data_IF_719025459818
#
_entry.id   IF_719025459818
#
_cell.length_a   1.000
_cell.length_b   1.000
_cell.length_c   1.000
_cell.angle_alpha   90.00
_cell.angle_beta   90.00
_cell.angle_gamma   90.00
#
_symmetry.space_group_name_H-M   'P 1'
#
loop_
_entity.id
_entity.type
_entity.pdbx_description
1 polymer ?
#
# COMPACT_ATOMS: atom_id res chain seq x y z
N UNK A 1 -43.34 -7.11 -2.38
CA UNK A 1 -42.07 -7.69 -2.16
C UNK A 1 -41.36 -7.94 -2.96
N UNK A 2 -40.29 -7.03 -3.22
CA UNK A 2 -38.88 -6.29 -3.77
C UNK A 2 -37.65 -7.07 -3.01
N UNK A 3 -37.08 -7.45 -3.92
CA UNK A 3 -35.66 -8.24 -3.64
C UNK A 3 -34.69 -7.19 -3.31
N UNK A 4 -34.26 -7.73 -2.09
CA UNK A 4 -32.62 -6.79 -1.85
C UNK A 4 -31.77 -7.16 -2.48
N UNK A 5 -30.65 -5.54 -2.93
CA UNK A 5 -29.83 -5.60 -3.77
C UNK A 5 -28.66 -6.33 -3.03
N UNK A 6 -28.09 -7.56 -3.63
CA UNK A 6 -26.54 -8.07 -3.16
C UNK A 6 -25.73 -7.21 -3.41
N UNK A 7 -25.26 -6.95 -2.08
CA UNK A 7 -23.85 -5.98 -1.96
C UNK A 7 -23.00 -7.30 -2.35
N UNK A 8 -22.67 -6.60 -3.73
CA UNK A 8 -21.24 -7.99 -4.22
C UNK A 8 -19.51 -7.35 -3.50
N UNK A 9 -19.40 -7.84 -1.86
CA UNK A 9 -18.63 -7.66 -1.40
C UNK A 9 -17.96 -8.84 -1.32
N UNK A 10 -17.05 -8.92 -2.54
CA UNK A 10 -16.16 -9.94 -3.15
C UNK A 10 -14.87 -10.27 -2.03
N UNK A 11 -15.27 -11.01 -0.78
CA UNK A 11 -13.92 -11.18 0.14
C UNK A 11 -13.42 -12.16 -0.63
N UNK A 12 -12.42 -11.90 -0.66
CA UNK A 12 -11.00 -12.79 -1.70
C UNK A 12 -11.44 -14.30 -1.32
N UNK A 13 -11.00 -15.01 -2.55
CA UNK A 13 -11.47 -16.58 -1.95
C UNK A 13 -10.21 -17.26 -1.43
N UNK A 14 -10.53 -18.18 -0.84
CA UNK A 14 -8.92 -18.75 -0.39
C UNK A 14 -7.84 -19.46 -0.93
N UNK A 15 -8.14 -19.50 -2.72
CA UNK A 15 -7.43 -19.50 -3.75
C UNK A 15 -6.61 -18.29 -4.21
N UNK A 16 -7.27 -17.23 -4.13
CA UNK A 16 -6.45 -15.76 -4.39
C UNK A 16 -5.53 -15.66 -3.22
N UNK A 17 -6.03 -15.83 -1.65
CA UNK A 17 -5.02 -15.34 -0.83
C UNK A 17 -3.62 -16.14 -0.82
N UNK A 18 -3.94 -17.54 -1.01
CA UNK A 18 -3.06 -18.42 -1.81
C UNK A 18 -2.29 -18.05 -2.67
N UNK A 19 -2.39 -17.48 -4.22
CA UNK A 19 -1.87 -17.10 -4.90
C UNK A 19 -0.75 -15.64 -4.57
N UNK A 20 -1.86 -14.77 -3.94
CA UNK A 20 -0.98 -13.81 -3.20
C UNK A 20 0.35 -13.92 -2.23
N UNK A 21 0.09 -14.74 -1.61
CA UNK A 21 1.24 -15.08 -0.59
C UNK A 21 2.19 -15.99 -1.66
N UNK A 22 2.02 -16.97 -2.67
CA UNK A 22 2.80 -17.25 -3.08
C UNK A 22 3.91 -15.94 -4.23
N UNK A 23 3.23 -15.19 -4.46
CA UNK A 23 3.61 -13.95 -5.10
C UNK A 23 4.34 -13.29 -4.45
N UNK A 24 4.17 -13.02 -3.08
CA UNK A 24 5.18 -12.33 -2.22
C UNK A 24 6.15 -13.04 -1.61
N UNK A 25 6.20 -14.27 -1.67
CA UNK A 25 7.59 -14.99 -1.02
C UNK A 25 8.40 -14.73 -2.64
N UNK A 26 7.77 -14.90 -3.67
CA UNK A 26 8.63 -14.76 -4.67
C UNK A 26 9.48 -13.64 -4.87
N UNK A 27 8.71 -12.61 -4.13
CA UNK A 27 9.21 -11.14 -4.28
C UNK A 27 10.33 -11.03 -3.86
N UNK A 28 11.70 -10.07 -4.00
CA UNK A 28 12.94 -9.85 -3.86
C UNK A 28 12.96 -8.08 -3.06
N UNK A 29 13.48 -7.78 -2.14
CA UNK A 29 13.19 -6.27 -1.86
C UNK A 29 15.08 -5.63 -1.44
N UNK A 30 15.66 -5.25 -1.46
CA UNK A 30 16.90 -4.39 -1.38
C UNK A 30 16.95 -4.03 0.24
N UNK A 31 16.00 -2.90 0.55
CA UNK A 31 15.81 -2.28 1.61
C UNK A 31 14.59 -3.14 2.54
N UNK A 32 14.76 -3.04 3.63
CA UNK A 32 13.45 -3.79 4.50
C UNK A 32 12.78 -2.66 4.75
N UNK A 33 12.76 -1.17 4.66
CA UNK A 33 11.63 -0.43 4.65
C UNK A 33 10.89 -0.30 2.95
N UNK A 34 11.18 -1.14 2.19
CA UNK A 34 10.23 -1.19 0.87
C UNK A 34 9.25 -2.81 0.79
N UNK A 35 10.09 -3.55 1.52
CA UNK A 35 9.15 -4.90 2.13
C UNK A 35 8.36 -4.35 2.91
N UNK A 36 8.60 -3.21 3.93
CA UNK A 36 7.40 -3.22 4.90
C UNK A 36 6.77 -2.00 4.31
N UNK A 37 7.03 -1.43 3.24
CA UNK A 37 6.29 -0.56 2.63
C UNK A 37 4.82 -1.27 1.97
N UNK A 38 5.40 -1.98 1.42
CA UNK A 38 4.66 -3.04 0.09
C UNK A 38 3.67 -4.47 0.88
N UNK A 39 4.00 -4.89 2.69
CA UNK A 39 3.61 -5.59 3.01
C UNK A 39 2.19 -4.56 3.48
N UNK A 40 2.57 -3.39 4.15
CA UNK A 40 0.78 -2.38 4.52
C UNK A 40 0.48 -2.11 3.24
N UNK A 41 0.80 -2.10 2.21
CA UNK A 41 -0.11 -1.87 0.66
C UNK A 41 -1.06 -3.01 0.76
N UNK A 42 -0.60 -4.23 0.90
CA UNK A 42 -1.17 -5.66 0.62
C UNK A 42 -2.76 -5.56 1.81
N UNK A 43 -1.65 -4.96 3.17
CA UNK A 43 -2.63 -5.13 4.19
C UNK A 43 -3.90 -3.88 3.62
N UNK A 44 -3.45 -2.82 3.63
CA UNK A 44 -4.19 -1.72 3.07
C UNK A 44 -5.47 -2.14 2.11
N UNK A 45 -5.15 -2.83 1.21
CA UNK A 45 -5.84 -3.21 -0.52
C UNK A 45 -6.99 -4.50 0.72
N UNK A 46 -6.62 -4.95 1.33
CA UNK A 46 -7.46 -5.79 2.25
C UNK A 46 -8.46 -4.94 3.11
N UNK A 47 -8.37 -3.42 3.01
CA UNK A 47 -9.41 -2.60 4.53
C UNK A 47 -9.07 -2.76 5.52
N UNK A 48 -7.17 -3.57 5.96
CA UNK A 48 -6.99 -3.84 7.08
C UNK A 48 -5.83 -2.95 7.41
N UNK A 49 -4.74 -2.93 8.16
CA UNK A 49 -4.03 -2.58 8.62
C UNK A 49 -3.14 -3.69 9.18
N UNK A 50 -1.46 -3.47 9.28
CA UNK A 50 -0.74 -4.34 9.04
C UNK A 50 0.59 -3.19 10.16
N UNK A 51 0.96 -4.10 11.22
CA UNK A 51 1.81 -3.19 12.02
C UNK A 51 3.44 -4.57 11.70
N UNK A 52 4.23 -3.90 12.18
CA UNK A 52 5.49 -4.47 12.67
C UNK A 52 5.83 -5.06 14.24
N UNK A 53 5.77 -6.13 14.44
CA UNK A 53 5.45 -6.56 15.82
C UNK A 53 7.05 -6.24 16.36
N UNK A 54 7.92 -7.23 15.22
CA UNK A 54 9.20 -7.73 15.60
C UNK A 54 9.95 -7.13 14.24
N UNK A 55 11.36 -6.37 14.98
CA UNK A 55 12.16 -5.99 13.85
C UNK A 55 12.94 -6.27 14.12
N UNK A 56 13.74 -7.45 14.20
CA UNK A 56 15.09 -7.66 14.37
C UNK A 56 16.04 -7.34 12.97
N UNK A 57 17.60 -6.96 13.44
CA UNK A 57 18.62 -7.00 12.06
C UNK A 57 18.12 -7.75 10.72
N UNK A 58 18.12 -8.96 10.44
CA UNK A 58 17.73 -9.84 9.48
C UNK A 58 16.03 -10.24 9.74
N UNK A 59 15.10 -10.41 10.26
CA UNK A 59 13.94 -10.88 10.60
C UNK A 59 12.84 -9.73 10.71
N UNK A 60 11.90 -9.71 10.09
CA UNK A 60 10.69 -8.74 10.46
C UNK A 60 9.39 -10.02 10.58
N UNK A 61 8.21 -9.39 11.79
CA UNK A 61 7.18 -10.24 11.59
C UNK A 61 6.14 -8.92 11.56
N UNK A 62 5.29 -9.12 10.25
CA UNK A 62 4.06 -8.40 10.73
C UNK A 62 2.67 -8.95 10.85
N UNK A 63 1.87 -8.16 11.79
CA UNK A 63 0.60 -8.87 12.29
C UNK A 63 -0.22 -7.76 12.04
N UNK A 64 -1.52 -8.04 12.15
CA UNK A 64 -2.55 -7.69 12.12
C UNK A 64 -3.13 -6.14 13.24
N UNK A 65 -3.46 -5.38 12.70
CA UNK A 65 -3.30 -4.33 13.83
C UNK A 65 -4.94 -4.85 14.91
N UNK A 66 -5.40 -5.68 14.67
CA UNK A 66 -6.78 -6.07 15.45
C UNK A 66 -6.30 -6.08 16.83
N UNK A 67 -7.56 -5.49 17.61
CA UNK A 67 -7.84 -6.04 19.09
C UNK A 67 -8.18 -7.43 19.37
N UNK A 68 -8.74 -7.82 18.34
CA UNK A 68 -8.90 -9.83 18.73
C UNK A 68 -8.15 -10.50 18.05
N UNK A 69 -7.83 -11.52 18.40
CA UNK A 69 -7.04 -12.50 17.82
C UNK A 69 -7.40 -12.78 16.44
N UNK A 70 -6.02 -12.14 15.73
CA UNK A 70 -6.50 -12.45 14.20
C UNK A 70 -5.18 -13.23 13.49
N UNK A 71 -5.52 -14.00 12.83
CA UNK A 71 -4.49 -15.22 12.48
C UNK A 71 -3.39 -14.75 11.28
N UNK A 72 -3.71 -13.62 10.47
CA UNK A 72 -2.93 -12.35 9.73
C UNK A 72 -1.90 -12.61 10.21
N UNK A 73 -1.05 -12.87 9.60
CA UNK A 73 0.84 -12.21 9.98
C UNK A 73 1.68 -12.57 8.51
N UNK A 74 2.82 -12.12 8.49
CA UNK A 74 3.89 -12.39 7.36
C UNK A 74 4.85 -12.34 8.04
N UNK A 75 6.11 -13.34 7.96
CA UNK A 75 7.18 -13.31 8.20
C UNK A 75 8.15 -13.11 7.06
N UNK A 76 9.23 -12.10 7.27
CA UNK A 76 10.23 -12.17 6.14
C UNK A 76 11.33 -12.18 7.07
N UNK A 77 12.84 -12.37 6.21
CA UNK A 77 13.97 -12.54 6.90
C UNK A 77 14.79 -11.81 6.10
N UNK A 78 15.86 -11.19 6.27
CA UNK A 78 17.45 -10.73 5.12
C UNK A 78 18.31 -11.67 4.73
N UNK A 79 18.69 -12.02 3.78
CA UNK A 79 19.50 -12.93 3.21
C UNK A 79 20.99 -12.57 3.82
N UNK A 80 21.70 -13.69 4.51
CA UNK A 80 22.66 -13.56 4.59
C UNK A 80 23.49 -12.72 3.30
N UNK A 81 24.82 -12.21 3.51
CA UNK A 81 25.51 -12.12 2.36
C UNK A 81 26.58 -13.46 2.01
N UNK A 82 25.81 -13.75 0.88
CA UNK A 82 26.92 -14.91 0.66
C UNK A 82 28.32 -15.16 0.29
N UNK A 83 29.32 -15.41 1.72
CA UNK A 83 30.50 -15.40 1.21
C UNK A 83 30.96 -15.85 0.04
N UNK A 84 31.80 -15.12 -0.70
CA UNK A 84 32.23 -15.39 -2.42
C UNK A 84 33.18 -16.41 -1.71
N UNK A 85 33.02 -17.34 -2.26
CA UNK A 85 34.02 -18.78 -2.37
C UNK A 85 35.19 -18.11 -3.09
N UNK A 86 36.63 -17.71 -2.31
CA UNK A 86 37.51 -17.10 -2.21
C UNK A 86 38.32 -17.89 -3.38
N UNK A 87 37.56 -17.92 -4.89
CA UNK A 87 38.19 -18.58 -5.99
C UNK A 87 38.63 -16.93 -6.69
N UNK A 88 39.76 -16.78 -6.95
CA UNK A 88 40.48 -15.31 -7.26
C UNK A 88 40.39 -15.41 -9.12
N UNK A 89 39.17 -14.87 -9.29
CA UNK A 89 39.49 -14.55 -10.87
C UNK A 89 38.70 -13.03 -10.38
N UNK A 90 39.29 -11.96 -10.62
CA UNK A 90 38.43 -11.03 -11.08
C UNK A 90 38.62 -10.27 -12.32
N UNK A 91 36.99 -10.29 -12.58
CA UNK A 91 36.52 -9.18 -13.94
C UNK A 91 35.63 -9.27 -14.18
N UNK A 92 35.19 -7.97 -13.71
CA UNK A 92 33.18 -8.15 -14.37
C UNK A 92 31.96 -9.02 -13.58
N UNK A 93 31.61 -9.00 -12.10
CA UNK A 93 29.96 -8.69 -12.30
C UNK A 93 29.68 -7.59 -11.08
N UNK A 94 29.32 -6.59 -11.03
CA UNK A 94 28.88 -5.74 -9.82
C UNK A 94 27.47 -6.68 -9.08
N UNK A 95 27.65 -8.06 -9.51
CA UNK A 95 26.84 -9.15 -8.52
C UNK A 95 27.19 -9.03 -7.13
N UNK A 96 27.48 -8.21 -6.69
CA UNK A 96 28.14 -8.00 -5.23
C UNK A 96 27.08 -8.39 -4.23
N UNK A 97 27.09 -9.86 -3.91
CA UNK A 97 26.17 -10.45 -2.99
C UNK A 97 25.53 -9.85 -1.95
N UNK A 98 24.43 -9.07 -2.55
CA UNK A 98 23.52 -7.86 -1.76
C UNK A 98 22.34 -8.65 -0.67
N UNK A 99 22.35 -7.94 0.16
CA UNK A 99 21.53 -8.77 1.20
C UNK A 99 20.35 -7.91 0.99
N UNK A 100 19.36 -9.28 0.68
CA UNK A 100 17.74 -9.39 0.37
C UNK A 100 16.92 -9.48 1.11
N UNK A 101 15.82 -8.86 1.61
CA UNK A 101 14.50 -8.80 2.10
C UNK A 101 13.82 -9.95 1.18
N UNK A 102 13.33 -10.74 1.98
CA UNK A 102 12.34 -11.80 1.51
C UNK A 102 11.18 -12.26 2.11
N UNK A 103 10.08 -12.58 1.52
CA UNK A 103 8.96 -13.20 2.80
C UNK A 103 9.28 -14.88 2.69
N UNK A 104 9.32 -15.09 4.17
CA UNK A 104 9.38 -16.49 4.06
C UNK A 104 8.18 -17.47 4.21
N UNK A 105 7.52 -16.99 5.07
CA UNK A 105 6.09 -17.86 5.37
C UNK A 105 5.15 -16.42 6.06
N UNK A 106 3.52 -16.92 6.32
CA UNK A 106 2.66 -15.95 6.38
C UNK A 106 1.14 -16.30 5.87
N UNK A 107 0.12 -15.65 6.90
CA UNK A 107 -1.67 -16.50 6.40
C UNK A 107 -1.88 -15.27 6.42
N UNK A 108 -2.57 -15.00 5.37
CA UNK A 108 -3.42 -13.48 4.85
C UNK A 108 -4.92 -13.29 4.76
N UNK A 109 -5.62 -14.54 5.46
CA UNK A 109 -6.71 -14.51 6.20
C UNK A 109 -6.79 -13.66 7.45
N UNK A 110 -7.82 -13.10 7.54
CA UNK A 110 -8.35 -12.33 8.62
C UNK A 110 -9.57 -13.22 9.81
N UNK A 111 -9.27 -13.15 10.77
CA UNK A 111 -10.77 -13.67 11.77
C UNK A 111 -11.96 -13.15 10.99
N UNK A 112 -12.77 -13.19 11.27
CA UNK A 112 -14.39 -13.17 10.81
C UNK A 112 -14.90 -12.10 11.64
N UNK A 113 -14.43 -11.93 13.05
CA UNK A 113 -14.41 -10.64 14.08
C UNK A 113 -13.26 -9.76 13.99
N UNK A 114 -12.52 -9.26 12.74
CA UNK A 114 -11.30 -8.65 12.89
C UNK A 114 -11.94 -7.40 12.87
N UNK A 115 -11.78 -6.55 13.84
CA UNK A 115 -11.95 -4.93 14.07
C UNK A 115 -10.93 -4.25 13.84
N UNK A 116 -9.50 -4.72 12.62
CA UNK A 116 -8.85 -4.19 12.19
C UNK A 116 -8.66 -2.54 11.29
N UNK A 117 -9.02 -1.87 11.78
CA UNK A 117 -9.43 -0.93 10.72
C UNK A 117 -8.44 -0.27 9.30
N UNK A 118 -8.45 0.07 8.20
CA UNK A 118 -7.58 0.86 7.37
C UNK A 118 -7.23 2.00 8.05
N UNK A 119 -5.45 2.08 8.02
CA UNK A 119 -4.90 3.31 8.02
C UNK A 119 -4.11 3.39 7.00
N UNK A 120 -4.09 4.36 6.19
CA UNK A 120 -3.30 4.38 5.22
C UNK A 120 -2.15 5.01 5.57
N UNK A 121 -0.71 4.94 5.20
CA UNK A 121 0.25 6.08 5.81
C UNK A 121 0.86 7.00 5.09
N UNK A 122 1.09 8.03 5.15
CA UNK A 122 1.46 9.59 4.07
C UNK A 122 1.92 8.70 3.09
N UNK A 123 2.81 7.79 3.05
CA UNK A 123 2.88 7.59 1.38
C UNK A 123 1.80 6.98 0.69
N UNK A 124 0.69 6.01 1.38
CA UNK A 124 -0.10 5.54 0.56
C UNK A 124 -1.61 6.66 -0.13
N UNK A 125 -1.34 7.53 1.09
CA UNK A 125 -2.17 8.95 0.73
C UNK A 125 -1.66 9.89 -0.12
N UNK A 126 -0.05 9.95 -0.41
CA UNK A 126 0.14 10.22 -1.39
C UNK A 126 -0.25 10.07 -2.70
N UNK A 127 -0.53 8.49 -3.01
CA UNK A 127 -0.47 7.77 -3.98
C UNK A 127 -1.87 7.86 -4.49
N UNK A 128 -2.74 7.93 -3.41
CA UNK A 128 -3.97 8.27 -3.85
C UNK A 128 -4.60 9.11 -4.76
N UNK A 129 -5.39 8.89 -5.58
CA UNK A 129 -5.95 10.08 -6.83
C UNK A 129 -6.71 11.09 -5.95
N UNK A 130 -7.82 10.58 -5.12
CA UNK A 130 -8.68 11.08 -4.29
C UNK A 130 -8.03 12.41 -3.96
N UNK A 131 -6.37 11.94 -2.72
CA UNK A 131 -6.31 13.35 -2.31
C UNK A 131 -5.40 14.44 -3.79
N UNK A 132 -4.70 13.84 -4.65
CA UNK A 132 -3.80 14.38 -5.00
C UNK A 132 -4.88 15.44 -5.96
N UNK A 133 -6.06 15.14 -6.24
CA UNK A 133 -7.15 15.84 -7.22
C UNK A 133 -7.80 16.80 -6.46
N UNK A 134 -8.10 16.35 -5.44
CA UNK A 134 -8.70 17.57 -4.28
C UNK A 134 -7.56 18.65 -4.42
N UNK A 135 -6.42 17.91 -3.44
CA UNK A 135 -5.21 19.26 -3.12
C UNK A 135 -4.69 19.90 -4.84
N UNK A 136 -4.87 19.29 -5.83
CA UNK A 136 -4.20 20.20 -6.95
C UNK A 136 -6.13 21.11 -7.56
N UNK A 137 -6.93 20.55 -7.59
CA UNK A 137 -7.70 21.62 -7.54
C UNK A 137 -7.84 22.65 -7.04
N UNK A 138 -7.89 23.05 -5.02
CA UNK A 138 -7.53 24.15 -4.61
C UNK A 138 -6.50 23.55 -3.36
N UNK A 139 -5.58 24.32 -3.37
CA UNK A 139 -4.45 23.92 -2.69
C UNK A 139 -4.74 24.67 -0.95
N UNK A 140 -5.80 25.65 -1.05
CA UNK A 140 -6.00 25.96 0.27
C UNK A 140 -7.36 25.53 0.89
N UNK A 141 -7.76 24.17 0.56
CA UNK A 141 -8.61 23.05 1.04
C UNK A 141 -7.84 22.46 2.40
N UNK A 142 -8.62 22.74 3.85
CA UNK A 142 -8.07 22.06 4.77
C UNK A 142 -8.01 20.92 5.18
N UNK A 143 -6.59 20.68 5.83
CA UNK A 143 -7.01 18.81 6.28
C UNK A 143 -7.69 18.46 6.70
N UNK A 144 -8.41 19.10 7.63
CA UNK A 144 -9.64 18.85 8.36
C UNK A 144 -10.71 18.11 7.39
N UNK A 145 -11.05 18.84 6.11
CA UNK A 145 -12.05 18.97 5.10
C UNK A 145 -11.39 17.87 4.33
N UNK A 146 -10.09 17.37 3.72
CA UNK A 146 -9.94 16.34 3.04
C UNK A 146 -9.36 14.83 3.77
N UNK A 147 -9.92 15.20 5.65
CA UNK A 147 -9.68 13.92 6.40
C UNK A 147 -11.66 13.70 5.70
N UNK A 148 -12.32 14.32 6.06
CA UNK A 148 -14.01 13.75 6.00
C UNK A 148 -14.27 13.71 4.85
N UNK A 149 -13.63 14.11 3.54
CA UNK A 149 -13.67 14.04 1.61
C UNK A 149 -12.55 12.44 1.44
N UNK A 150 -11.81 12.03 2.27
CA UNK A 150 -11.15 10.87 1.80
C UNK A 150 -12.05 9.65 2.78
N UNK A 151 -12.54 9.96 4.07
CA UNK A 151 -12.79 9.03 4.85
C UNK A 151 -14.61 8.80 4.67
N UNK A 152 -15.30 9.81 3.62
CA UNK A 152 -16.61 9.50 2.94
C UNK A 152 -16.33 8.50 1.93
N UNK A 153 -15.60 8.83 0.99
CA UNK A 153 -15.14 8.00 -0.24
C UNK A 153 -14.40 6.74 -0.18
N UNK A 154 -14.10 6.44 1.25
CA UNK A 154 -13.27 5.51 1.44
C UNK A 154 -13.28 4.76 2.60
N UNK A 155 -13.54 3.21 2.86
CA UNK A 155 -13.65 2.78 3.90
C UNK A 155 -12.19 2.99 4.88
N UNK A 156 -11.44 3.57 4.91
CA UNK A 156 -10.31 3.82 6.29
C UNK A 156 -10.43 4.82 7.17
N UNK A 157 -9.73 5.33 8.22
CA UNK A 157 -9.51 6.01 9.22
C UNK A 157 -8.36 6.81 8.49
N UNK A 158 -8.27 7.98 8.60
CA UNK A 158 -6.71 9.07 8.36
C UNK A 158 -6.84 9.83 9.73
N UNK A 159 -5.50 9.99 10.05
CA UNK A 159 -5.20 11.18 10.86
C UNK A 159 -5.24 12.77 10.26
N UNK A 160 -5.83 13.52 10.87
CA UNK A 160 -5.33 15.20 10.21
C UNK A 160 -3.84 14.97 10.20
N UNK A 161 -2.82 14.62 10.84
CA UNK A 161 -1.76 15.12 10.73
C UNK A 161 -1.12 14.30 9.64
N UNK A 162 -1.28 13.26 9.33
CA UNK A 162 -0.64 12.37 8.00
C UNK A 162 -1.45 13.44 7.18
N UNK A 163 -2.38 13.68 6.88
CA UNK A 163 -3.23 14.03 5.68
C UNK A 163 -2.43 15.37 5.36
N UNK A 164 -2.09 16.14 6.85
CA UNK A 164 -1.54 17.20 6.42
C UNK A 164 0.12 17.61 5.86
N UNK A 165 0.44 16.17 6.04
CA UNK A 165 2.05 15.67 5.97
C UNK A 165 2.02 15.38 4.23
N UNK A 166 0.66 14.69 3.96
CA UNK A 166 1.17 13.98 2.62
C UNK A 166 0.26 15.32 1.37
N UNK A 167 -0.40 16.43 1.73
CA UNK A 167 -0.49 17.11 1.06
C UNK A 167 0.61 18.63 1.21
N UNK A 168 1.27 18.97 2.44
CA UNK A 168 2.69 19.52 2.07
C UNK A 168 3.64 19.19 1.09
N UNK A 169 3.99 17.30 1.33
CA UNK A 169 5.19 17.17 0.38
C UNK A 169 4.57 17.27 -1.18
N UNK A 170 2.89 16.80 -1.63
CA UNK A 170 2.50 16.98 -2.53
C UNK A 170 2.58 18.50 -3.11
N UNK A 171 2.56 19.48 -2.78
CA UNK A 171 2.67 20.69 -2.77
C UNK A 171 3.91 21.61 -3.53
N UNK A 172 4.82 20.86 -2.23
CA UNK A 172 6.49 20.93 -2.37
C UNK A 172 6.96 19.81 -3.53
N UNK A 173 6.60 18.98 -3.85
CA UNK A 173 6.64 18.57 -5.20
C UNK A 173 6.27 18.93 -6.42
N UNK A 174 5.05 19.47 -6.26
CA UNK A 174 4.39 20.49 -7.62
C UNK A 174 5.66 22.15 -7.84
N UNK A 175 5.75 22.67 -6.19
CA UNK A 175 7.13 23.29 -6.70
C UNK A 175 7.94 23.27 -6.92
N UNK A 176 8.88 21.74 -7.09
CA UNK A 176 10.19 21.57 -7.43
C UNK A 176 9.66 21.57 -9.09
N UNK A 177 8.50 20.54 -9.16
CA UNK A 177 8.73 20.21 -10.46
C UNK A 177 8.15 21.54 -11.68
N UNK A 178 7.32 22.72 -11.01
CA UNK A 178 7.55 23.96 -11.49
C UNK A 178 8.71 24.82 -11.83
N UNK A 179 10.14 24.89 -10.88
CA UNK A 179 11.34 25.17 -10.75
C UNK A 179 11.92 24.00 -11.50
N UNK A 180 11.84 23.20 -11.78
CA UNK A 180 12.98 22.11 -13.19
C UNK A 180 12.35 22.83 -14.20
N UNK A 181 11.21 23.16 -14.61
CA UNK A 181 10.44 22.94 -15.79
C UNK A 181 10.05 21.47 -16.17
N UNK A 182 9.84 20.73 -15.52
CA UNK A 182 8.98 19.53 -15.58
C UNK A 182 7.57 20.06 -16.11
N UNK A 183 7.18 20.04 -16.88
CA UNK A 183 5.57 19.48 -16.93
C UNK A 183 4.91 18.92 -16.17
N UNK A 184 4.01 19.56 -15.60
CA UNK A 184 3.40 18.82 -14.88
C UNK A 184 2.94 17.40 -15.04
N UNK A 185 3.26 16.07 -14.22
CA UNK A 185 3.07 15.00 -14.52
C UNK A 185 1.53 14.81 -14.73
N UNK A 186 1.55 14.54 -16.15
CA UNK A 186 -0.04 14.52 -16.60
C UNK A 186 -0.36 13.40 -15.83
N UNK A 187 -1.42 14.01 -15.07
CA UNK A 187 -2.62 12.44 -14.78
C UNK A 187 -2.37 11.61 -15.47
N UNK A 188 -1.64 10.65 -15.07
CA UNK A 188 -1.76 9.05 -15.91
C UNK A 188 -3.65 9.11 -15.79
N UNK A 189 -4.18 9.19 -16.44
CA UNK A 189 -5.88 8.48 -17.26
C UNK A 189 -5.65 6.96 -16.76
N UNK A 190 -5.58 5.90 -16.00
CA UNK A 190 -5.71 4.89 -16.01
C UNK A 190 -6.57 4.54 -14.85
N UNK A 191 -7.98 4.88 -15.24
CA UNK A 191 -8.89 3.84 -14.39
C UNK A 191 -10.38 4.36 -14.45
N UNK A 192 -10.51 5.15 -15.89
CA UNK A 192 -12.03 5.24 -17.46
C UNK A 192 -11.59 4.04 -17.47
N UNK A 193 -12.05 2.90 -16.43
CA UNK A 193 -12.48 1.27 -17.61
C UNK A 193 -13.21 0.89 -16.45
N UNK A 194 -13.72 1.08 -15.52
CA UNK A 194 -15.30 0.41 -14.70
C UNK A 194 -16.37 1.73 -14.42
N UNK A 195 -16.88 2.54 -15.13
CA UNK A 195 -17.98 3.18 -14.88
C UNK A 195 -18.53 3.15 -16.31
N UNK A 196 -19.10 1.64 -16.87
CA UNK A 196 -19.97 1.65 -18.03
C UNK A 196 -21.04 2.40 -17.45
N UNK A 197 -21.32 3.31 -18.88
CA UNK A 197 -22.32 3.75 -18.91
C UNK A 197 -23.80 4.27 -18.21
N UNK A 198 -23.57 5.39 -17.64
CA UNK A 198 -24.66 6.27 -17.73
C UNK A 198 -25.17 7.48 -18.34
N UNK A 199 -25.86 7.15 -20.08
CA UNK A 199 -26.69 8.26 -20.53
C UNK A 199 -27.15 7.56 -21.68
N UNK A 200 -28.42 7.23 -21.59
CA UNK A 200 -29.33 8.62 -22.05
C UNK A 200 -30.84 7.82 -22.28
N UNK A 201 -31.64 8.25 -21.39
CA UNK A 201 -33.02 8.75 -22.52
C UNK A 201 -34.05 9.05 -21.21
N UNK A 202 -34.40 10.62 -21.39
CA UNK A 202 -35.37 11.28 -20.70
C UNK A 202 -36.22 11.61 -22.30
N UNK A 203 -37.46 11.27 -22.40
CA UNK A 203 -38.64 12.06 -22.85
C UNK A 203 -39.89 11.28 -22.06
#
# INVERSE_FOLDING_TARGET
MLPAPEESDAAATPSDLDAQLTALKAKRWTRGKDLTAHVKDVALRAGKRAVVRVSGGSYKKFVCSSETPCPWLLNAVCSRPKKAAATADQSQSEHEASRVWYVTSGLLTHSAQCDSVARPTTRQLKESALLRDAVYADARVSSADLVAQLEAAASFQCSKSMVYKAKSDLLDALETARRNGDAVPEVAESMQNCLGTWSNCRR
#
